data_IF_352849542350
#
_entry.id   IF_352849542350
#
_cell.length_a   1.000
_cell.length_b   1.000
_cell.length_c   1.000
_cell.angle_alpha   90.00
_cell.angle_beta   90.00
_cell.angle_gamma   90.00
#
_symmetry.space_group_name_H-M   'P 1'
#
loop_
_entity.id
_entity.type
_entity.pdbx_description
1 polymer ?
#
# COMPACT_ATOMS: atom_id res chain seq x y z
N UNK A 1 37.99 -15.40 2.82
CA UNK A 1 36.24 -16.30 2.18
C UNK A 1 35.69 -14.32 1.25
N UNK A 2 35.48 -14.12 0.03
CA UNK A 2 34.94 -13.08 -0.10
C UNK A 2 33.63 -12.80 0.75
N UNK A 3 33.22 -11.33 0.72
CA UNK A 3 31.54 -11.58 1.73
C UNK A 3 30.67 -11.67 0.32
N UNK A 4 29.61 -11.94 0.72
CA UNK A 4 28.31 -11.79 -0.03
C UNK A 4 27.58 -10.30 -0.62
N UNK A 5 27.89 -10.36 -1.91
CA UNK A 5 26.91 -9.05 -2.25
C UNK A 5 26.23 -9.36 -3.65
N UNK A 6 25.08 -9.22 -3.36
CA UNK A 6 23.60 -9.49 -4.09
C UNK A 6 23.89 -8.51 -5.67
N UNK A 7 24.34 -8.82 -6.28
CA UNK A 7 24.21 -8.25 -7.84
C UNK A 7 23.10 -7.36 -8.43
N UNK A 8 22.08 -7.65 -7.51
CA UNK A 8 20.99 -6.67 -8.10
C UNK A 8 20.20 -5.78 -7.28
N UNK A 9 21.64 -5.66 -6.35
CA UNK A 9 20.94 -4.90 -5.01
C UNK A 9 20.47 -3.04 -5.59
N UNK A 10 20.95 -2.59 -5.77
CA UNK A 10 20.66 -1.07 -6.77
C UNK A 10 19.02 -1.59 -7.47
N UNK A 11 18.58 -2.60 -8.15
CA UNK A 11 17.52 -2.84 -8.93
C UNK A 11 16.53 -3.05 -7.63
N UNK A 12 16.72 -4.22 -6.24
CA UNK A 12 15.75 -3.73 -5.29
C UNK A 12 15.50 -2.71 -4.58
N UNK A 13 16.17 -1.88 -4.38
CA UNK A 13 16.16 -0.84 -3.97
C UNK A 13 15.19 0.64 -4.90
N UNK A 14 15.58 0.47 -5.87
CA UNK A 14 14.60 1.00 -7.11
C UNK A 14 13.02 0.56 -6.87
N UNK A 15 13.24 -0.65 -6.44
CA UNK A 15 12.02 -1.21 -6.52
C UNK A 15 10.82 -0.80 -5.68
N UNK A 16 11.75 -1.13 -3.96
CA UNK A 16 11.25 -0.76 -2.57
C UNK A 16 10.81 0.64 -2.95
N UNK A 17 11.40 1.79 -3.64
CA UNK A 17 11.17 3.24 -3.71
C UNK A 17 10.16 3.53 -4.55
N UNK A 18 9.83 2.98 -5.61
CA UNK A 18 8.64 2.71 -6.66
C UNK A 18 7.66 1.86 -6.07
N UNK A 19 7.48 0.83 -5.05
CA UNK A 19 6.84 0.52 -3.99
C UNK A 19 6.07 1.28 -3.01
N UNK A 20 7.18 2.24 -2.19
CA UNK A 20 6.93 2.99 -1.80
C UNK A 20 6.26 4.11 -2.35
N UNK A 21 6.33 4.44 -3.21
CA UNK A 21 5.83 5.71 -4.52
C UNK A 21 4.22 5.24 -4.33
N UNK A 22 4.06 3.76 -4.96
CA UNK A 22 2.76 3.18 -5.44
C UNK A 22 1.82 3.72 -3.95
N UNK A 23 2.14 3.33 -2.59
CA UNK A 23 1.51 3.31 -1.78
C UNK A 23 1.44 4.58 -1.20
N UNK A 24 2.12 5.09 -1.41
CA UNK A 24 2.24 6.96 -1.33
C UNK A 24 0.51 7.09 -2.12
N UNK A 25 0.64 7.00 -3.35
CA UNK A 25 -0.10 7.69 -4.53
C UNK A 25 -1.47 7.07 -3.96
N UNK A 26 -1.70 5.88 -3.54
CA UNK A 26 -3.03 5.16 -2.78
C UNK A 26 -2.96 5.75 -1.79
N UNK A 27 -2.55 5.88 -0.97
CA UNK A 27 -2.76 7.02 0.52
C UNK A 27 -3.50 8.26 -0.05
N UNK A 28 -2.99 9.10 -1.07
CA UNK A 28 -3.35 10.12 -1.60
C UNK A 28 -4.57 10.51 -2.25
N UNK A 29 -4.69 9.60 -2.94
CA UNK A 29 -5.93 8.84 -3.66
C UNK A 29 -7.55 8.71 -2.13
N UNK A 30 -7.13 8.02 -1.71
CA UNK A 30 -8.21 7.64 -0.38
C UNK A 30 -8.31 8.96 0.40
N UNK A 31 -7.51 9.69 0.43
CA UNK A 31 -7.60 11.17 1.77
C UNK A 31 -8.80 12.07 0.67
N UNK A 32 -8.37 11.86 -0.52
CA UNK A 32 -9.22 12.68 -1.81
C UNK A 32 -11.21 11.77 -1.33
N UNK A 33 -10.92 10.57 -0.94
CA UNK A 33 -12.23 9.99 -1.14
C UNK A 33 -12.84 10.31 -0.11
N UNK A 34 -12.11 9.97 1.07
CA UNK A 34 -12.67 10.74 2.46
C UNK A 34 -12.96 12.01 2.64
N UNK A 35 -12.07 13.29 1.94
CA UNK A 35 -12.60 14.77 2.17
C UNK A 35 -14.26 14.62 1.08
N UNK A 36 -14.17 13.73 0.06
CA UNK A 36 -15.71 13.79 -0.61
C UNK A 36 -16.79 13.31 0.37
N UNK A 37 -16.47 12.25 0.85
CA UNK A 37 -17.35 11.54 2.20
C UNK A 37 -17.68 12.71 3.15
N UNK A 38 -16.61 13.10 3.80
CA UNK A 38 -16.95 14.05 4.65
C UNK A 38 -17.82 15.37 4.35
N UNK A 39 -17.80 15.92 2.88
CA UNK A 39 -18.45 17.10 2.31
C UNK A 39 -20.02 16.46 2.35
N UNK A 40 -20.23 15.17 1.67
CA UNK A 40 -21.34 14.51 1.31
C UNK A 40 -22.28 14.44 3.01
N UNK A 41 -21.54 14.10 3.92
CA UNK A 41 -22.04 13.73 5.32
C UNK A 41 -22.34 15.38 6.01
N UNK A 42 -21.69 16.45 5.69
CA UNK A 42 -22.58 17.95 6.09
C UNK A 42 -23.47 18.23 4.88
N UNK A 43 -23.65 17.92 3.94
CA UNK A 43 -24.93 18.07 3.00
C UNK A 43 -26.25 17.51 3.27
N UNK A 44 -25.97 15.98 3.97
CA UNK A 44 -26.93 15.27 4.28
C UNK A 44 -27.64 15.73 5.60
N UNK A 45 -26.62 16.11 6.30
CA UNK A 45 -26.87 16.67 7.78
C UNK A 45 -27.61 18.18 7.26
N UNK A 46 -27.43 18.94 6.92
CA UNK A 46 -27.86 20.02 6.22
C UNK A 46 -29.62 20.35 5.90
N UNK A 47 -29.41 19.10 4.78
CA UNK A 47 -30.57 18.65 4.36
C UNK A 47 -31.89 18.05 4.97
N UNK A 48 -31.30 17.24 6.45
CA UNK A 48 -31.59 16.50 7.77
C UNK A 48 -32.29 17.76 8.48
N UNK A 49 -31.64 19.39 8.98
CA UNK A 49 -32.00 20.19 9.30
C UNK A 49 -33.00 20.86 8.49
N UNK A 50 -33.12 21.14 7.30
CA UNK A 50 -33.98 22.31 7.08
C UNK A 50 -34.87 21.00 6.59
N UNK A 51 -35.00 19.75 6.28
CA UNK A 51 -36.46 18.97 6.74
C UNK A 51 -37.23 19.24 7.67
N UNK A 52 -36.54 19.46 9.07
CA UNK A 52 -36.83 19.16 10.62
C UNK A 52 -37.04 21.04 10.37
N UNK A 53 -36.87 21.39 10.06
CA UNK A 53 -37.21 22.99 10.37
C UNK A 53 -38.51 23.26 9.44
N UNK A 54 -38.32 22.68 7.96
CA UNK A 54 -39.76 22.69 7.23
C UNK A 54 -40.95 22.03 8.08
N UNK A 55 -40.71 20.91 8.74
CA UNK A 55 -41.76 20.28 9.32
C UNK A 55 -42.43 20.75 10.63
N UNK A 56 -41.31 21.76 11.31
CA UNK A 56 -42.14 22.79 12.20
C UNK A 56 -42.95 24.09 11.56
N UNK A 57 -42.90 24.23 10.53
CA UNK A 57 -43.51 25.21 9.60
C UNK A 57 -45.09 24.74 9.22
N UNK A 58 -45.08 23.83 9.21
CA UNK A 58 -46.78 23.03 8.98
C UNK A 58 -47.14 22.76 10.49
N UNK A 59 -46.99 22.97 11.48
CA UNK A 59 -47.28 22.52 13.03
C UNK A 59 -48.28 23.61 13.47
N UNK A 60 -47.41 24.99 13.01
CA UNK A 60 -47.90 25.93 13.65
C UNK A 60 -49.29 27.22 12.88
N UNK A 61 -49.64 26.16 12.25
CA UNK A 61 -51.52 26.55 11.58
C UNK A 61 -51.53 27.85 10.47
N UNK A 62 -50.07 28.32 10.17
CA UNK A 62 -50.09 29.44 9.43
C UNK A 62 -48.89 28.68 8.32
N UNK A 63 -49.86 28.55 6.92
CA UNK A 63 -49.21 27.81 6.29
C UNK A 63 -48.46 29.29 5.20
N UNK A 64 -47.34 29.32 4.72
CA UNK A 64 -47.04 30.18 3.75
C UNK A 64 -46.34 29.43 2.83
N UNK A 65 -46.99 29.77 1.37
CA UNK A 65 -46.43 28.97 0.24
C UNK A 65 -45.16 29.25 0.01
N UNK A 66 -44.98 30.59 0.02
CA UNK A 66 -43.90 30.84 -0.58
C UNK A 66 -42.57 31.12 0.80
N UNK A 67 -42.62 30.29 1.56
CA UNK A 67 -41.34 29.75 2.86
C UNK A 67 -41.69 27.89 2.56
N UNK A 68 -42.39 27.42 2.09
CA UNK A 68 -42.88 26.21 1.52
C UNK A 68 -42.00 25.47 0.02
N UNK A 69 -41.92 27.11 -1.14
CA UNK A 69 -41.14 27.01 -2.15
C UNK A 69 -39.63 27.07 -1.75
N UNK A 70 -39.24 27.83 -0.98
CA UNK A 70 -37.85 28.26 -0.73
C UNK A 70 -37.37 27.44 -0.18
N UNK A 71 -37.80 26.61 0.60
CA UNK A 71 -37.77 25.60 1.74
C UNK A 71 -37.38 23.80 0.13
N UNK A 72 -38.45 23.41 -0.89
CA UNK A 72 -38.79 22.75 -1.71
C UNK A 72 -37.34 23.32 -2.74
N UNK A 73 -36.78 24.05 -3.02
CA UNK A 73 -35.76 24.92 -4.18
C UNK A 73 -34.33 24.54 -3.14
N UNK A 74 -34.33 24.92 -2.27
CA UNK A 74 -32.95 24.45 -1.39
C UNK A 74 -33.21 22.97 -0.84
N UNK A 75 -34.06 22.29 -1.29
CA UNK A 75 -33.44 21.04 -1.03
C UNK A 75 -33.10 20.35 -2.03
N UNK A 76 -33.85 20.56 -3.24
CA UNK A 76 -33.44 20.36 -5.03
C UNK A 76 -32.04 20.83 -4.90
N UNK A 77 -31.75 22.06 -4.65
CA UNK A 77 -30.09 22.04 -4.75
C UNK A 77 -29.40 21.55 -3.83
N UNK A 78 -29.12 21.12 -2.72
CA UNK A 78 -28.83 20.20 -1.92
C UNK A 78 -28.39 18.55 -2.52
N UNK A 79 -29.48 18.30 -2.74
CA UNK A 79 -29.38 17.31 -4.05
C UNK A 79 -29.20 17.06 -5.02
N UNK A 80 -29.11 18.08 -5.90
CA UNK A 80 -28.34 18.23 -6.69
C UNK A 80 -26.60 18.12 -6.37
N UNK A 81 -26.32 18.88 -5.27
CA UNK A 81 -24.93 18.78 -4.75
C UNK A 81 -24.30 17.50 -4.31
N UNK A 82 -25.00 16.56 -3.41
CA UNK A 82 -25.23 15.26 -3.19
C UNK A 82 -25.18 14.77 -4.44
N UNK A 83 -25.45 14.75 -5.33
CA UNK A 83 -25.58 13.64 -6.91
C UNK A 83 -24.31 14.49 -7.96
N UNK A 84 -23.96 15.39 -7.46
CA UNK A 84 -22.47 15.56 -8.12
C UNK A 84 -21.10 15.14 -6.84
N UNK A 85 -21.82 15.00 -5.61
CA UNK A 85 -20.29 14.22 -4.97
C UNK A 85 -20.31 13.15 -5.29
N UNK A 86 -21.57 12.37 -5.49
CA UNK A 86 -21.73 11.24 -5.65
C UNK A 86 -20.73 10.48 -6.76
N UNK A 87 -21.11 11.42 -7.87
CA UNK A 87 -20.53 10.54 -9.26
C UNK A 87 -18.75 11.06 -9.16
N UNK A 88 -18.46 12.01 -8.29
CA UNK A 88 -17.19 12.83 -8.17
C UNK A 88 -16.56 11.26 -7.23
N UNK A 89 -17.11 10.64 -6.34
CA UNK A 89 -16.83 9.40 -5.39
C UNK A 89 -16.71 8.39 -6.20
N UNK A 90 -17.26 8.34 -7.19
CA UNK A 90 -17.36 6.89 -8.28
C UNK A 90 -15.99 6.87 -9.10
N UNK A 91 -15.35 8.53 -9.68
CA UNK A 91 -14.45 8.41 -10.36
C UNK A 91 -13.55 8.15 -9.46
N UNK A 92 -13.24 9.00 -8.10
CA UNK A 92 -12.42 8.74 -7.42
C UNK A 92 -12.13 7.50 -7.01
N UNK A 93 -12.90 6.69 -6.21
CA UNK A 93 -12.64 5.01 -6.37
C UNK A 93 -12.46 4.50 -7.25
N UNK A 94 -12.94 4.28 -8.67
CA UNK A 94 -12.32 3.49 -9.45
C UNK A 94 -10.68 3.99 -10.10
N UNK A 95 -10.22 5.13 -9.82
CA UNK A 95 -8.68 5.48 -9.80
C UNK A 95 -7.84 4.92 -8.59
N UNK A 96 -8.94 4.65 -7.02
CA UNK A 96 -7.82 4.08 -6.00
C UNK A 96 -8.04 2.89 -6.76
N UNK A 97 -8.56 2.04 -6.97
CA UNK A 97 -8.67 0.46 -7.18
C UNK A 97 -7.42 0.62 -8.47
N UNK A 98 -7.39 1.41 -9.32
CA UNK A 98 -6.27 1.54 -10.22
C UNK A 98 -4.84 1.44 -9.82
N UNK A 99 -4.85 2.30 -8.98
CA UNK A 99 -3.55 2.63 -7.67
C UNK A 99 -3.52 1.46 -6.97
N UNK A 100 -4.58 0.63 -6.73
CA UNK A 100 -4.14 -0.03 -5.23
C UNK A 100 -3.29 -1.43 -6.37
N UNK A 101 -4.20 -1.55 -7.66
CA UNK A 101 -3.67 -2.63 -8.28
C UNK A 101 -2.02 -2.26 -8.90
N UNK A 102 -1.87 -1.13 -9.01
CA UNK A 102 -0.44 -0.96 -9.15
C UNK A 102 0.53 -0.83 -8.28
N UNK A 103 0.34 -0.68 -6.57
CA UNK A 103 0.83 -0.98 -5.71
C UNK A 103 1.00 -2.50 -5.39
N UNK A 104 0.07 -3.17 -5.26
CA UNK A 104 0.14 -4.95 -5.59
C UNK A 104 1.17 -5.39 -6.51
N UNK A 105 1.31 -4.92 -7.96
CA UNK A 105 2.42 -5.38 -8.84
C UNK A 105 3.44 -4.91 -8.00
N UNK A 106 3.84 -3.35 -7.60
CA UNK A 106 5.28 -3.04 -7.36
C UNK A 106 5.36 -3.60 -5.94
N UNK A 107 4.69 -4.34 -5.22
CA UNK A 107 5.04 -5.43 -4.44
C UNK A 107 5.45 -6.56 -4.79
N UNK A 108 4.77 -7.18 -5.44
CA UNK A 108 5.30 -8.74 -6.19
C UNK A 108 6.46 -8.31 -6.73
N UNK A 109 6.73 -7.53 -7.40
CA UNK A 109 8.32 -7.25 -7.91
C UNK A 109 9.05 -6.97 -6.73
N UNK A 110 9.38 -6.51 -5.85
CA UNK A 110 9.84 -6.11 -5.04
C UNK A 110 10.49 -7.74 -4.13
N UNK A 111 9.01 -8.38 -4.05
CA UNK A 111 9.21 -9.91 -3.22
C UNK A 111 10.00 -11.06 -4.35
N UNK A 112 9.89 -10.69 -5.39
CA UNK A 112 10.47 -11.29 -6.38
C UNK A 112 12.02 -11.52 -6.29
N UNK A 113 12.37 -10.04 -5.71
CA UNK A 113 13.79 -9.82 -5.89
C UNK A 113 14.51 -10.10 -4.51
N UNK A 114 13.67 -10.03 -3.92
CA UNK A 114 13.95 -10.51 -2.08
C UNK A 114 13.97 -12.18 -2.31
N UNK A 115 13.04 -12.78 -2.89
CA UNK A 115 13.35 -14.09 -2.62
C UNK A 115 14.88 -14.75 -3.63
N UNK A 116 14.81 -14.03 -4.65
CA UNK A 116 15.91 -14.57 -5.22
C UNK A 116 17.17 -14.15 -4.93
N UNK A 117 17.68 -13.12 -3.88
CA UNK A 117 18.45 -12.76 -3.17
C UNK A 117 18.77 -13.61 -2.00
N UNK A 118 17.40 -13.82 -0.94
CA UNK A 118 17.54 -15.31 0.07
C UNK A 118 18.41 -16.02 -0.51
N UNK A 119 17.87 -16.47 -1.86
CA UNK A 119 18.04 -17.93 -2.22
C UNK A 119 19.74 -17.93 -2.60
N UNK A 120 20.06 -16.87 -3.19
CA UNK A 120 22.12 -16.92 -3.53
C UNK A 120 22.62 -16.52 -2.31
N UNK A 121 22.00 -15.66 -1.53
CA UNK A 121 22.57 -15.88 -0.16
C UNK A 121 23.04 -17.18 0.32
N UNK A 122 21.71 -18.00 0.50
CA UNK A 122 21.98 -19.58 0.92
C UNK A 122 22.79 -20.26 -0.03
N UNK A 123 22.87 -20.11 -1.58
CA UNK A 123 23.80 -20.63 -2.38
C UNK A 123 25.34 -20.67 -1.58
N UNK A 124 25.85 -19.28 -1.96
CA UNK A 124 26.64 -18.62 -0.90
C UNK A 124 27.22 -19.32 0.14
N UNK A 125 26.28 -19.21 1.11
CA UNK A 125 26.55 -20.22 1.98
C UNK A 125 26.74 -21.25 2.65
N UNK A 126 26.13 -22.12 1.57
CA UNK A 126 26.76 -23.09 1.11
C UNK A 126 28.11 -23.34 0.36
N UNK A 127 27.92 -22.57 -0.51
CA UNK A 127 29.36 -22.86 -0.79
C UNK A 127 30.52 -22.45 0.35
N UNK A 128 30.61 -21.30 0.81
CA UNK A 128 31.65 -21.43 1.94
C UNK A 128 31.92 -23.03 2.85
N UNK A 129 30.78 -23.21 3.35
CA UNK A 129 30.90 -24.35 4.24
C UNK A 129 31.35 -25.66 3.35
N UNK A 130 30.98 -26.03 2.09
CA UNK A 130 31.77 -26.75 1.37
C UNK A 130 33.76 -26.60 1.23
N UNK A 131 33.54 -25.20 0.49
CA UNK A 131 34.94 -24.78 0.43
C UNK A 131 35.61 -24.74 1.83
N UNK A 132 35.58 -24.43 2.97
CA UNK A 132 35.95 -24.87 4.37
C UNK A 132 35.95 -26.19 4.67
N UNK A 133 35.04 -27.04 4.82
CA UNK A 133 35.09 -28.80 4.82
C UNK A 133 36.67 -29.02 4.20
N UNK A 134 36.65 -28.51 2.93
CA UNK A 134 37.14 -29.28 1.78
C UNK A 134 38.86 -29.18 2.50
N UNK A 135 38.55 -27.57 3.16
CA UNK A 135 40.23 -27.26 3.15
C UNK A 135 40.75 -27.46 4.64
N UNK A 136 39.57 -27.90 5.52
CA UNK A 136 39.64 -29.10 6.93
C UNK A 136 40.44 -30.20 6.46
N UNK A 137 39.89 -30.97 5.57
CA UNK A 137 40.08 -32.28 5.48
C UNK A 137 41.56 -32.52 4.80
N UNK A 138 41.84 -31.09 3.80
CA UNK A 138 43.17 -31.44 3.14
C UNK A 138 44.44 -31.02 4.38
N UNK A 139 43.79 -29.96 5.32
CA UNK A 139 45.16 -29.58 6.34
C UNK A 139 45.18 -31.00 7.36
N UNK A 140 44.18 -31.74 7.33
CA UNK A 140 44.19 -32.90 8.72
C UNK A 140 44.84 -34.15 7.65
N UNK A 141 44.42 -34.22 6.50
CA UNK A 141 45.79 -35.13 5.30
C UNK A 141 46.86 -35.01 5.66
N UNK A 142 47.40 -33.62 5.47
CA UNK A 142 49.01 -32.82 5.21
C UNK A 142 49.44 -33.21 7.13
N UNK A 143 48.68 -33.30 7.99
CA UNK A 143 49.19 -33.06 9.39
C UNK A 143 49.01 -34.92 9.45
N UNK A 144 48.25 -35.53 8.96
CA UNK A 144 48.33 -37.39 9.50
C UNK A 144 49.87 -37.56 8.47
N UNK A 145 49.68 -37.36 7.48
CA UNK A 145 50.88 -37.69 7.14
C UNK A 145 52.27 -37.31 7.37
N UNK A 146 52.56 -36.27 7.74
CA UNK A 146 53.90 -35.71 8.53
C UNK A 146 54.10 -36.65 9.77
N UNK A 147 52.64 -36.73 10.31
CA UNK A 147 52.91 -37.91 11.50
C UNK A 147 53.73 -39.21 11.46
N UNK A 148 52.63 -39.62 10.56
CA UNK A 148 53.36 -40.93 9.57
C UNK A 148 55.06 -41.23 9.53
N UNK A 149 55.12 -40.39 8.92
CA UNK A 149 56.78 -39.82 8.26
C UNK A 149 57.63 -39.64 9.92
N UNK A 150 57.30 -39.19 10.92
CA UNK A 150 58.56 -38.77 11.95
C UNK A 150 57.90 -40.21 13.08
N UNK A 151 57.19 -40.89 12.38
CA UNK A 151 56.71 -42.46 13.53
C UNK A 151 58.06 -43.50 12.42
N UNK A 152 57.94 -42.93 11.41
CA UNK A 152 59.08 -43.99 10.36
C UNK A 152 60.80 -44.09 10.42
N UNK A 153 60.80 -42.69 11.20
CA UNK A 153 62.20 -42.54 11.06
C UNK A 153 62.73 -42.70 12.88
#
# INVERSE_FOLDING_TARGET
MKPYRFRLETLLDLRKQRRDEMRARVAEAQRAVDVIDSQRAKLDSEAAQVRASARSLFDDGVFNVNRALEVSRYELLLKAQVDDLDRKAELLNDEVEVRRQAAVVADRDVRALELLDERRREEHRRAARRAEARAMDEAAGVAAARRMMREAT
#
